data_IF_003248604959
#
_entry.id   IF_003248604959
#
_cell.length_a   1.000
_cell.length_b   1.000
_cell.length_c   1.000
_cell.angle_alpha   90.00
_cell.angle_beta   90.00
_cell.angle_gamma   90.00
#
_symmetry.space_group_name_H-M   'P 1'
#
loop_
_entity.id
_entity.type
_entity.pdbx_description
1 polymer ?
#
# COMPACT_ATOMS: atom_id res chain seq x y z
N UNK A 1 -2.06 15.33 -0.74
CA UNK A 1 -0.92 13.98 -0.96
C UNK A 1 -0.14 14.24 -1.86
N UNK A 2 1.33 14.13 -1.62
CA UNK A 2 2.41 13.75 -1.96
C UNK A 2 2.62 12.43 -2.00
N UNK A 3 2.79 11.49 -3.24
CA UNK A 3 3.05 10.14 -3.39
C UNK A 3 4.58 10.20 -3.21
N UNK A 4 5.06 9.65 -2.08
CA UNK A 4 6.89 9.50 -2.27
C UNK A 4 6.91 7.84 -1.93
N UNK A 5 7.43 7.68 -2.97
CA UNK A 5 7.87 5.90 -3.01
C UNK A 5 9.09 5.82 -1.74
N UNK A 6 8.10 4.90 -1.20
CA UNK A 6 9.21 4.30 -0.20
C UNK A 6 9.97 3.11 -0.55
N UNK A 7 11.52 3.39 -0.17
CA UNK A 7 12.87 2.17 -0.68
C UNK A 7 13.35 1.76 0.64
N UNK A 8 13.53 0.74 0.48
CA UNK A 8 14.61 0.38 1.82
C UNK A 8 15.95 0.61 1.76
N UNK A 9 15.80 1.06 3.37
CA UNK A 9 17.13 1.71 4.16
C UNK A 9 17.97 0.49 5.12
N UNK A 10 18.92 1.36 5.17
CA UNK A 10 20.17 0.44 6.28
C UNK A 10 19.47 0.05 7.61
N UNK A 11 19.19 -1.12 7.97
CA UNK A 11 18.27 -1.74 9.13
C UNK A 11 19.90 -1.83 10.21
N UNK A 12 19.45 -0.79 11.36
CA UNK A 12 20.23 -0.57 12.45
C UNK A 12 19.36 -0.86 13.68
N UNK A 13 19.59 -2.06 14.11
CA UNK A 13 18.60 -2.09 15.60
C UNK A 13 19.34 -1.75 16.99
N UNK A 14 18.24 -1.16 17.23
CA UNK A 14 18.42 -0.58 18.67
C UNK A 14 19.00 -1.92 19.50
N UNK A 15 19.45 -1.74 21.17
CA UNK A 15 19.52 -2.37 22.35
C UNK A 15 19.00 -3.36 22.54
N UNK A 16 17.61 -3.75 21.73
CA UNK A 16 16.48 -4.04 22.32
C UNK A 16 15.63 -5.45 20.94
N UNK A 17 16.46 -4.99 19.96
CA UNK A 17 16.36 -5.90 18.65
C UNK A 17 15.30 -4.91 17.66
N UNK A 18 14.55 -3.66 18.79
CA UNK A 18 13.76 -3.46 17.38
C UNK A 18 14.53 -2.45 16.42
N UNK A 19 13.73 -1.46 15.70
CA UNK A 19 13.88 -0.56 14.61
C UNK A 19 12.83 -0.16 13.68
N UNK A 20 13.07 1.44 13.36
CA UNK A 20 11.94 1.29 12.62
C UNK A 20 12.91 2.56 11.20
N UNK A 21 11.90 2.09 9.95
CA UNK A 21 12.09 3.10 8.90
C UNK A 21 12.33 4.35 9.15
N UNK A 22 13.45 5.45 9.11
CA UNK A 22 13.65 6.88 8.81
C UNK A 22 12.51 7.51 8.83
N UNK A 23 11.85 7.42 7.33
CA UNK A 23 10.78 8.17 6.54
C UNK A 23 9.55 7.70 6.78
N UNK A 24 9.52 6.25 7.50
CA UNK A 24 7.86 5.85 8.12
C UNK A 24 7.87 6.75 9.30
N UNK A 25 8.96 5.95 10.32
CA UNK A 25 8.77 7.10 11.77
C UNK A 25 8.17 8.37 11.61
N UNK A 26 9.25 9.68 10.63
CA UNK A 26 9.31 10.47 10.82
C UNK A 26 7.62 11.22 10.07
N UNK A 27 6.77 10.38 9.32
CA UNK A 27 5.87 10.31 8.65
C UNK A 27 4.65 10.17 9.74
N UNK A 28 4.74 9.05 10.68
CA UNK A 28 4.06 8.86 11.94
C UNK A 28 4.06 9.95 12.80
N UNK A 29 5.41 10.09 13.07
CA UNK A 29 5.52 11.26 14.14
C UNK A 29 4.61 12.74 13.70
N UNK A 30 4.76 12.69 12.43
CA UNK A 30 4.37 14.57 12.10
C UNK A 30 2.40 14.50 11.52
N UNK A 31 2.28 13.22 11.12
CA UNK A 31 0.91 12.99 10.86
C UNK A 31 -0.37 12.57 11.89
N UNK A 32 0.29 11.88 12.62
CA UNK A 32 -0.64 10.98 13.74
C UNK A 32 -0.45 11.50 15.33
N UNK A 33 -1.01 10.83 15.60
CA UNK A 33 -1.08 11.81 17.20
C UNK A 33 -1.32 10.98 17.95
N UNK A 34 0.13 10.03 18.07
CA UNK A 34 0.23 8.73 19.05
C UNK A 34 -0.16 7.69 19.78
N UNK A 35 -1.84 7.80 18.56
CA UNK A 35 -2.82 6.48 18.56
C UNK A 35 -1.83 5.43 18.95
N UNK A 36 -2.35 4.52 19.66
CA UNK A 36 -2.02 3.27 19.66
C UNK A 36 -2.17 2.36 18.22
N UNK A 37 -3.39 2.46 17.59
CA UNK A 37 -4.35 2.50 17.05
C UNK A 37 -4.33 3.15 15.36
N UNK A 38 -4.35 2.86 14.29
CA UNK A 38 -4.46 3.61 12.97
C UNK A 38 -6.12 3.03 12.73
N UNK A 39 -6.96 4.09 12.60
CA UNK A 39 -8.00 4.12 11.58
C UNK A 39 -7.74 3.29 10.24
N UNK A 40 -8.88 2.54 9.84
CA UNK A 40 -8.23 2.23 8.04
C UNK A 40 -8.21 3.32 7.28
N UNK A 41 -8.54 4.56 7.33
CA UNK A 41 -8.17 5.56 6.18
C UNK A 41 -7.02 6.17 6.59
N UNK A 42 -6.65 5.69 8.23
CA UNK A 42 -5.37 6.29 8.04
C UNK A 42 -4.17 5.38 7.78
N UNK A 43 -4.46 4.22 7.89
CA UNK A 43 -3.42 2.93 7.19
C UNK A 43 -3.74 3.37 5.45
N UNK A 44 -4.84 3.25 5.00
CA UNK A 44 -5.23 3.74 3.75
C UNK A 44 -4.21 4.98 3.32
N UNK A 45 -4.11 6.05 4.46
CA UNK A 45 -3.16 7.18 3.97
C UNK A 45 -1.65 6.99 3.87
N UNK A 46 -1.11 6.28 4.39
CA UNK A 46 0.25 5.83 4.68
C UNK A 46 0.37 5.03 3.43
N UNK A 47 -0.68 4.17 3.00
CA UNK A 47 -0.28 3.18 2.05
C UNK A 47 0.40 3.86 1.02
N UNK A 48 -0.90 5.12 0.50
CA UNK A 48 -0.83 5.98 -1.05
C UNK A 48 0.28 6.83 -1.32
N UNK A 49 0.42 7.37 0.83
CA UNK A 49 1.98 8.26 0.52
C UNK A 49 2.76 7.73 0.77
N UNK A 50 3.28 6.27 0.93
CA UNK A 50 4.55 5.44 0.42
C UNK A 50 4.01 4.65 -0.87
N UNK A 51 3.42 4.91 -0.97
CA UNK A 51 2.97 3.69 -2.85
C UNK A 51 3.43 2.22 -2.18
N UNK A 52 3.00 2.26 -1.09
CA UNK A 52 3.37 0.31 -0.66
C UNK A 52 2.12 -0.16 -0.43
N UNK A 53 2.06 -1.80 -0.57
CA UNK A 53 1.45 -2.80 0.49
C UNK A 53 1.95 -3.29 1.60
N UNK A 54 1.88 -3.42 2.59
CA UNK A 54 2.26 -3.93 3.77
C UNK A 54 1.88 -5.31 4.33
N UNK A 55 2.80 -6.06 4.73
CA UNK A 55 2.48 -7.98 5.23
C UNK A 55 3.37 -7.91 7.00
N UNK A 56 2.68 -8.56 7.58
CA UNK A 56 3.46 -8.98 9.54
C UNK A 56 4.49 -10.33 9.07
N UNK A 57 5.45 -10.46 9.82
CA UNK A 57 5.34 -11.62 9.84
C UNK A 57 6.12 -11.78 11.78
N UNK A 58 5.53 -12.34 12.84
CA UNK A 58 5.43 -12.74 13.72
C UNK A 58 6.25 -13.40 14.27
N UNK A 59 7.60 -12.97 15.05
CA UNK A 59 8.15 -13.12 15.70
C UNK A 59 8.30 -15.06 16.40
N UNK A 60 7.10 -15.38 16.85
CA UNK A 60 6.62 -16.65 17.19
C UNK A 60 6.35 -18.04 16.08
N UNK A 61 5.86 -16.99 14.79
CA UNK A 61 5.93 -18.10 13.97
C UNK A 61 6.80 -18.19 12.86
N UNK A 62 7.86 -17.43 12.72
CA UNK A 62 8.94 -17.48 12.28
C UNK A 62 10.33 -17.47 12.53
N UNK A 63 10.76 -17.05 13.79
CA UNK A 63 11.74 -17.65 14.55
C UNK A 63 11.90 -18.79 14.73
N UNK A 64 13.10 -19.53 15.32
CA UNK A 64 13.60 -21.13 15.18
C UNK A 64 13.16 -21.17 16.87
N UNK A 65 12.84 -22.52 17.07
CA UNK A 65 12.19 -22.63 18.03
C UNK A 65 13.29 -22.23 19.63
N UNK A 66 14.06 -22.29 19.48
CA UNK A 66 14.87 -21.78 20.17
C UNK A 66 15.04 -20.62 20.96
N UNK A 67 14.97 -19.77 20.02
CA UNK A 67 14.81 -18.10 20.19
C UNK A 67 13.31 -18.01 20.84
N UNK A 68 12.58 -19.04 20.44
CA UNK A 68 11.08 -18.32 20.85
C UNK A 68 11.04 -19.30 22.02
N UNK A 69 11.68 -20.06 22.15
CA UNK A 69 11.61 -20.63 23.80
C UNK A 69 12.28 -19.87 24.87
N UNK A 70 13.96 -19.14 24.47
CA UNK A 70 14.38 -18.46 24.84
C UNK A 70 13.81 -16.74 25.67
N UNK A 71 12.76 -16.53 24.43
CA UNK A 71 12.08 -15.16 24.44
C UNK A 71 10.58 -15.68 25.37
N UNK A 72 10.21 -16.28 25.44
CA UNK A 72 8.66 -16.40 26.42
C UNK A 72 9.09 -17.37 27.72
N UNK A 73 10.01 -18.28 27.88
CA UNK A 73 10.33 -19.45 28.71
C UNK A 73 11.63 -18.71 29.89
N UNK A 74 12.47 -17.97 28.75
CA UNK A 74 13.23 -17.25 30.11
C UNK A 74 13.67 -15.82 29.88
N UNK A 75 12.22 -15.26 29.34
CA UNK A 75 12.60 -13.39 29.25
C UNK A 75 14.07 -13.55 28.83
N UNK A 76 14.17 -13.78 27.84
CA UNK A 76 15.75 -13.43 27.55
C UNK A 76 15.26 -12.76 25.98
N UNK A 77 15.48 -11.31 26.04
CA UNK A 77 14.98 -9.84 25.09
C UNK A 77 16.43 -10.38 24.19
N UNK A 78 17.68 -10.90 24.38
CA UNK A 78 18.73 -10.97 23.12
C UNK A 78 18.23 -11.97 22.55
N UNK A 79 17.35 -12.82 22.09
CA UNK A 79 16.28 -13.57 21.31
C UNK A 79 15.81 -12.36 19.78
N UNK A 80 15.29 -11.42 20.42
CA UNK A 80 14.61 -10.59 19.09
C UNK A 80 16.33 -9.94 18.67
N UNK A 81 17.17 -9.85 19.00
CA UNK A 81 18.25 -9.31 18.34
C UNK A 81 18.90 -9.89 17.34
N UNK A 82 19.07 -11.39 17.67
CA UNK A 82 19.45 -12.45 16.95
C UNK A 82 18.33 -13.16 15.69
N UNK A 83 17.06 -12.50 16.02
CA UNK A 83 16.15 -13.01 15.28
C UNK A 83 16.11 -12.25 13.65
N UNK A 84 16.14 -12.83 13.01
CA UNK A 84 16.11 -12.27 11.46
C UNK A 84 15.03 -12.38 10.58
N UNK A 85 14.53 -12.00 10.93
CA UNK A 85 12.73 -12.17 9.91
C UNK A 85 12.76 -12.73 8.77
N UNK A 86 12.17 -13.67 8.27
CA UNK A 86 11.63 -14.33 7.00
C UNK A 86 10.97 -12.96 6.54
N UNK A 87 11.24 -12.77 5.25
CA UNK A 87 10.26 -12.07 3.92
C UNK A 87 8.86 -13.00 3.55
N UNK A 88 7.54 -12.03 3.79
CA UNK A 88 6.80 -12.72 3.29
C UNK A 88 6.65 -13.44 2.06
N UNK A 89 6.11 -14.25 2.13
CA UNK A 89 5.52 -15.58 0.72
C UNK A 89 7.22 -15.43 0.01
N UNK A 90 8.20 -15.57 0.49
CA UNK A 90 9.63 -15.74 0.01
C UNK A 90 9.92 -14.55 -0.77
N UNK A 91 9.08 -13.50 -1.47
CA UNK A 91 9.20 -12.53 -2.63
C UNK A 91 10.52 -11.73 -2.17
N UNK A 92 11.13 -11.52 -3.33
CA UNK A 92 12.34 -10.68 -2.98
C UNK A 92 12.17 -9.31 -2.92
N UNK A 93 11.01 -8.65 -3.44
CA UNK A 93 10.50 -7.05 -3.44
C UNK A 93 9.88 -6.73 -2.17
N UNK A 94 10.17 -7.56 -1.17
CA UNK A 94 9.80 -6.83 0.28
C UNK A 94 10.94 -6.45 0.51
N UNK A 95 11.29 -5.25 1.31
CA UNK A 95 11.65 -4.69 2.29
C UNK A 95 11.07 -4.49 3.90
N UNK A 96 12.58 -4.41 4.72
CA UNK A 96 12.15 -4.41 6.13
C UNK A 96 11.21 -2.91 6.30
N UNK A 97 10.34 -2.67 7.14
CA UNK A 97 10.28 -1.09 7.52
C UNK A 97 9.77 -1.04 8.75
N UNK A 98 9.98 -2.08 9.65
CA UNK A 98 9.95 -1.69 11.26
C UNK A 98 9.84 -3.50 12.02
N UNK A 99 10.74 -3.35 12.98
CA UNK A 99 10.14 -4.21 13.65
C UNK A 99 10.19 -3.71 15.58
N UNK A 100 9.28 -4.45 16.02
CA UNK A 100 8.44 -3.60 17.00
C UNK A 100 7.61 -4.53 17.79
N UNK A 101 7.19 -3.79 19.31
CA UNK A 101 6.48 -5.07 20.18
C UNK A 101 5.32 -4.41 19.67
N UNK A 102 3.96 -5.09 19.78
CA UNK A 102 2.88 -4.40 19.92
C UNK A 102 2.29 -4.33 21.10
N UNK A 103 0.85 -4.11 21.21
CA UNK A 103 0.36 -3.18 22.63
C UNK A 103 0.12 -4.92 23.14
N UNK A 104 -0.31 -5.94 22.79
CA UNK A 104 -0.35 -7.29 23.36
C UNK A 104 1.08 -7.86 23.77
N UNK A 105 2.14 -7.32 23.57
CA UNK A 105 3.23 -8.02 24.02
C UNK A 105 3.68 -8.77 22.67
N UNK A 106 2.99 -8.94 21.58
CA UNK A 106 3.42 -9.86 20.17
C UNK A 106 4.56 -8.95 19.53
N UNK A 107 6.44 -9.54 19.22
CA UNK A 107 7.37 -8.75 18.26
C UNK A 107 6.48 -9.36 17.05
N UNK A 108 7.18 -8.29 16.41
CA UNK A 108 6.08 -8.37 14.77
C UNK A 108 7.41 -7.79 13.78
N UNK A 109 7.65 -8.32 12.59
CA UNK A 109 8.40 -7.66 11.76
C UNK A 109 7.45 -7.10 10.39
N UNK A 110 7.34 -5.86 10.50
CA UNK A 110 6.50 -5.13 9.45
C UNK A 110 7.19 -5.42 7.68
N UNK A 111 7.03 -5.61 7.21
CA UNK A 111 7.66 -5.79 5.89
C UNK A 111 6.88 -4.61 4.28
N UNK A 112 7.53 -4.19 3.59
CA UNK A 112 6.86 -3.35 2.44
C UNK A 112 7.12 -3.91 1.56
N UNK A 113 6.46 -3.11 0.23
CA UNK A 113 6.92 -3.61 -1.21
C UNK A 113 6.18 -2.61 -2.23
N UNK A 114 6.70 -2.34 -3.18
CA UNK A 114 6.03 -1.10 -4.01
C UNK A 114 4.95 -1.52 -4.77
N UNK A 115 3.73 -0.44 -4.55
CA UNK A 115 2.48 -1.08 -4.80
C UNK A 115 1.68 0.21 -4.98
N UNK A 116 0.62 0.17 -6.13
CA UNK A 116 0.36 1.31 -7.06
C UNK A 116 -1.27 1.61 -6.14
N UNK A 117 -1.17 1.78 -5.13
CA UNK A 117 -2.13 2.14 -3.61
C UNK A 117 -3.09 2.87 -4.06
N UNK A 118 -2.82 3.85 -4.69
CA UNK A 118 -3.86 5.10 -5.42
C UNK A 118 -4.90 4.19 -6.48
N UNK A 119 -4.11 3.48 -7.24
CA UNK A 119 -4.89 3.05 -8.50
C UNK A 119 -5.62 1.95 -8.08
N UNK A 120 -5.25 1.17 -7.42
CA UNK A 120 -6.48 0.15 -6.22
C UNK A 120 -7.20 0.99 -5.64
N UNK A 121 -7.26 1.70 -5.29
CA UNK A 121 -8.45 2.52 -4.56
C UNK A 121 -9.28 3.53 -5.74
N UNK A 122 -8.85 3.99 -6.75
CA UNK A 122 -8.90 4.35 -7.72
C UNK A 122 -9.89 4.08 -8.65
N UNK A 123 -9.34 2.88 -8.87
CA UNK A 123 -9.99 1.76 -10.03
C UNK A 123 -11.13 1.52 -9.88
N UNK A 124 -11.44 0.88 -8.87
CA UNK A 124 -12.67 0.55 -8.60
C UNK A 124 -14.26 1.71 -8.75
N UNK A 125 -13.80 3.11 -8.20
CA UNK A 125 -14.66 4.30 -8.21
C UNK A 125 -14.42 5.00 -9.79
N UNK A 126 -13.30 4.72 -10.50
CA UNK A 126 -13.52 5.24 -12.07
C UNK A 126 -14.45 4.63 -12.67
N UNK A 127 -14.63 2.97 -12.53
CA UNK A 127 -15.24 1.85 -12.86
C UNK A 127 -16.84 1.80 -12.81
N UNK A 128 -16.88 2.52 -11.98
CA UNK A 128 -18.57 2.49 -11.12
C UNK A 128 -18.64 4.20 -12.18
N UNK A 129 -18.03 5.39 -11.92
CA UNK A 129 -18.68 6.02 -12.89
C UNK A 129 -18.74 6.46 -13.71
N UNK A 130 -17.61 5.48 -14.35
CA UNK A 130 -17.91 5.29 -16.12
C UNK A 130 -19.02 5.04 -16.37
N UNK A 131 -19.38 3.49 -16.25
CA UNK A 131 -20.24 2.76 -16.12
C UNK A 131 -21.65 3.95 -16.08
N UNK A 132 -22.40 4.61 -14.64
CA UNK A 132 -22.99 5.41 -14.72
C UNK A 132 -22.99 6.44 -15.86
N UNK A 133 -22.10 6.33 -16.72
CA UNK A 133 -22.11 7.55 -17.53
C UNK A 133 -22.13 6.86 -18.90
N UNK A 134 -22.53 5.78 -19.15
CA UNK A 134 -22.98 4.95 -19.93
C UNK A 134 -21.58 4.57 -20.89
N UNK A 135 -20.35 3.81 -20.19
CA UNK A 135 -19.45 3.68 -20.60
C UNK A 135 -19.47 2.35 -20.31
N UNK A 136 -18.75 1.60 -21.03
CA UNK A 136 -19.03 -0.10 -21.66
C UNK A 136 -17.61 -0.85 -20.96
N UNK A 137 -17.47 -1.30 -20.17
CA UNK A 137 -16.33 -2.40 -19.37
C UNK A 137 -17.02 -3.70 -19.87
N UNK A 138 -18.50 -4.02 -20.19
CA UNK A 138 -18.72 -5.55 -20.01
C UNK A 138 -17.71 -6.60 -20.97
N UNK A 139 -16.98 -6.00 -21.94
CA UNK A 139 -15.82 -6.97 -22.37
C UNK A 139 -14.52 -6.62 -21.80
N UNK A 140 -14.68 -5.81 -21.34
CA UNK A 140 -12.88 -5.38 -20.86
C UNK A 140 -12.59 -6.09 -19.35
N UNK A 141 -11.64 -6.96 -19.30
CA UNK A 141 -11.19 -6.80 -17.78
C UNK A 141 -9.85 -6.20 -17.68
N UNK A 142 -9.71 -6.31 -16.07
CA UNK A 142 -8.11 -5.33 -15.97
C UNK A 142 -7.64 -6.31 -15.56
N UNK A 143 -6.27 -6.34 -16.39
CA UNK A 143 -4.92 -7.21 -16.17
C UNK A 143 -4.39 -6.32 -15.30
N UNK A 144 -3.95 -6.81 -13.90
CA UNK A 144 -2.95 -6.29 -12.68
C UNK A 144 -1.67 -7.23 -12.79
N UNK A 145 -0.35 -6.24 -13.17
CA UNK A 145 0.42 -6.61 -12.62
C UNK A 145 1.00 -6.76 -11.04
N UNK A 146 1.82 -7.64 -10.52
CA UNK A 146 2.50 -7.57 -9.38
C UNK A 146 2.63 -6.14 -8.34
N UNK A 147 3.10 -5.25 -8.72
CA UNK A 147 3.02 -3.79 -8.18
C UNK A 147 1.51 -3.36 -8.37
N UNK A 148 0.60 -3.59 -8.45
CA UNK A 148 -0.51 -2.91 -8.64
C UNK A 148 -0.71 -2.36 -9.28
N UNK A 149 0.02 -1.51 -10.82
CA UNK A 149 -0.25 -1.36 -12.46
C UNK A 149 -0.96 -2.55 -13.20
N UNK A 150 -1.40 -1.59 -13.91
CA UNK A 150 -2.23 -2.71 -15.08
C UNK A 150 -2.90 -1.72 -15.86
N UNK A 151 -3.49 -2.49 -17.27
CA UNK A 151 -4.65 -2.30 -18.31
C UNK A 151 -5.29 -2.60 -18.13
N UNK A 152 -6.60 -2.03 -18.68
CA UNK A 152 -7.37 -2.88 -19.32
C UNK A 152 -7.28 -3.56 -20.52
N UNK A 153 -7.54 -4.99 -20.69
CA UNK A 153 -7.61 -5.77 -21.84
C UNK A 153 -9.14 -6.44 -22.61
N UNK A 154 -9.16 -6.44 -23.42
CA UNK A 154 -9.68 -7.21 -23.84
C UNK A 154 -10.58 -8.59 -23.44
N UNK A 155 -11.57 -8.64 -23.11
CA UNK A 155 -11.96 -10.17 -22.42
C UNK A 155 -12.72 -11.14 -23.70
N UNK A 156 -12.03 -11.74 -24.39
CA UNK A 156 -11.90 -12.07 -25.75
C UNK A 156 -12.73 -13.66 -25.54
N UNK A 157 -13.01 -13.88 -24.25
CA UNK A 157 -13.70 -15.33 -23.53
C UNK A 157 -15.31 -14.75 -23.39
N UNK A 158 -15.20 -13.34 -22.80
CA UNK A 158 -16.73 -13.05 -22.76
C UNK A 158 -17.18 -11.92 -23.86
N UNK A 159 -16.53 -11.80 -24.84
CA UNK A 159 -17.11 -11.29 -26.13
C UNK A 159 -17.65 -12.07 -27.31
N UNK A 160 -16.92 -13.53 -27.13
CA UNK A 160 -17.65 -14.21 -28.00
C UNK A 160 -17.00 -14.42 -29.09
N UNK A 161 -16.34 -15.87 -29.55
CA UNK A 161 -15.82 -15.96 -30.84
C UNK A 161 -16.82 -15.54 -31.98
N UNK A 162 -17.93 -14.85 -32.31
CA UNK A 162 -18.00 -14.25 -33.32
C UNK A 162 -17.99 -13.43 -34.31
N UNK A 163 -16.86 -12.50 -33.93
CA UNK A 163 -16.85 -11.48 -34.56
C UNK A 163 -16.06 -11.82 -35.77
N UNK A 164 -16.56 -11.00 -37.00
CA UNK A 164 -15.79 -11.05 -38.23
C UNK A 164 -14.30 -10.10 -37.93
N UNK A 165 -13.48 -10.44 -38.29
CA UNK A 165 -12.11 -10.02 -37.83
C UNK A 165 -11.60 -8.67 -38.04
N UNK A 166 -12.50 -7.75 -38.75
CA UNK A 166 -12.61 -6.22 -39.04
C UNK A 166 -13.13 -4.81 -37.70
N UNK A 167 -13.28 -5.86 -36.76
CA UNK A 167 -13.92 -5.47 -35.07
C UNK A 167 -12.79 -5.28 -34.13
N UNK A 168 -11.63 -6.03 -34.43
CA UNK A 168 -10.87 -6.53 -33.31
C UNK A 168 -10.13 -5.51 -33.36
N UNK A 169 -9.33 -4.81 -33.99
CA UNK A 169 -8.56 -3.16 -33.69
C UNK A 169 -9.13 -1.82 -32.87
N UNK A 170 -10.78 -2.33 -33.46
CA UNK A 170 -11.40 -0.87 -32.41
C UNK A 170 -11.46 -1.49 -31.64
N UNK A 171 -11.70 -2.56 -30.92
CA UNK A 171 -12.35 -3.11 -29.13
C UNK A 171 -10.89 -3.27 -28.93
N UNK A 172 -9.40 -3.17 -29.48
CA UNK A 172 -8.40 -3.05 -28.62
C UNK A 172 -8.03 -1.82 -28.25
N UNK A 173 -8.62 -1.09 -29.30
CA UNK A 173 -8.39 0.98 -29.35
C UNK A 173 -9.40 1.20 -27.88
N UNK A 174 -10.64 0.48 -27.68
CA UNK A 174 -11.54 0.70 -26.90
C UNK A 174 -10.74 0.35 -25.48
N UNK A 175 -10.14 -0.54 -25.69
CA UNK A 175 -9.52 -0.89 -24.31
C UNK A 175 -8.25 -0.27 -24.17
N UNK A 176 -7.54 0.09 -24.87
CA UNK A 176 -6.61 1.80 -24.62
C UNK A 176 -7.23 3.06 -24.04
N UNK A 177 -8.11 3.05 -24.80
CA UNK A 177 -9.21 4.14 -24.09
C UNK A 177 -9.40 4.62 -23.47
N UNK A 178 -10.04 3.21 -22.81
CA UNK A 178 -10.70 2.86 -21.38
C UNK A 178 -9.70 3.42 -20.36
N UNK A 179 -7.99 2.54 -20.67
CA UNK A 179 -7.18 2.72 -19.59
C UNK A 179 -6.42 3.98 -19.71
N UNK A 180 -6.31 4.69 -20.57
CA UNK A 180 -6.29 6.46 -20.70
C UNK A 180 -6.95 7.02 -20.12
N UNK A 181 -8.45 6.68 -20.01
CA UNK A 181 -9.33 7.47 -19.38
C UNK A 181 -9.37 7.19 -17.73
N UNK A 182 -8.97 6.09 -17.00
CA UNK A 182 -8.73 6.14 -15.76
C UNK A 182 -7.14 6.92 -15.79
N UNK A 183 -6.12 6.73 -16.40
CA UNK A 183 -4.74 7.32 -16.13
C UNK A 183 -5.47 9.07 -15.75
N UNK A 184 -6.14 9.56 -16.75
CA UNK A 184 -6.53 10.59 -16.30
C UNK A 184 -7.59 11.18 -15.30
N UNK A 185 -8.37 10.22 -14.91
CA UNK A 185 -8.83 10.19 -13.64
C UNK A 185 -7.86 10.11 -12.17
N UNK A 186 -6.74 9.39 -12.65
CA UNK A 186 -5.93 9.32 -11.25
C UNK A 186 -4.88 10.47 -11.10
N UNK A 187 -4.90 11.19 -12.33
CA UNK A 187 -3.83 12.50 -12.41
C UNK A 187 -5.18 13.70 -11.36
N UNK A 188 -5.97 13.96 -11.80
CA UNK A 188 -7.18 14.62 -11.04
C UNK A 188 -7.24 13.98 -9.37
N UNK A 189 -7.59 12.72 -9.55
CA UNK A 189 -7.43 12.23 -7.99
C UNK A 189 -6.38 12.94 -7.15
N UNK A 190 -4.88 12.81 -7.71
CA UNK A 190 -3.95 13.11 -7.22
C UNK A 190 -4.15 14.64 -7.17
N UNK A 191 -4.51 15.92 -7.70
CA UNK A 191 -4.55 16.74 -7.64
C UNK A 191 -5.40 17.14 -6.27
N UNK A 192 -6.98 16.67 -6.63
CA UNK A 192 -7.94 16.73 -5.31
C UNK A 192 -7.34 16.71 -4.24
N UNK A 193 -6.67 15.50 -3.64
CA UNK A 193 -5.79 14.98 -2.47
C UNK A 193 -4.76 16.02 -2.71
N UNK A 194 -4.04 17.09 -3.29
CA UNK A 194 -3.17 17.59 -2.50
C UNK A 194 -4.02 19.19 -1.93
N UNK A 195 -5.01 19.76 -2.95
CA UNK A 195 -5.56 20.35 -2.48
C UNK A 195 -6.36 20.59 -1.29
N UNK A 196 -6.96 19.14 -0.84
CA UNK A 196 -7.46 18.69 0.42
C UNK A 196 -6.65 18.87 1.29
N UNK A 197 -5.05 18.64 1.34
CA UNK A 197 -4.26 18.22 2.22
C UNK A 197 -4.03 20.01 2.79
N UNK A 198 -4.18 20.91 1.86
CA UNK A 198 -3.49 22.19 1.93
C UNK A 198 -4.70 22.95 2.70
N UNK A 199 -5.88 23.00 2.36
CA UNK A 199 -6.62 23.14 3.34
C UNK A 199 -6.92 23.00 4.28
N UNK A 200 -6.98 21.39 4.51
CA UNK A 200 -6.70 20.76 6.57
C UNK A 200 -5.73 21.58 6.83
N UNK A 201 -4.14 22.26 6.46
CA UNK A 201 -3.60 22.35 6.89
C UNK A 201 -3.26 24.15 7.38
N UNK A 202 -3.89 24.46 6.22
CA UNK A 202 -4.64 25.83 6.68
C UNK A 202 -5.86 26.20 7.82
N UNK A 203 -6.75 25.08 7.91
CA UNK A 203 -7.30 24.74 9.18
C UNK A 203 -7.55 24.56 9.78
N UNK A 204 -5.90 24.20 10.60
CA UNK A 204 -5.06 23.24 11.50
C UNK A 204 -4.64 24.67 12.15
N UNK A 205 -4.13 25.35 11.09
CA UNK A 205 -2.70 26.73 12.08
C UNK A 205 -3.86 27.94 11.92
N UNK A 206 -5.26 27.79 11.79
CA UNK A 206 -5.96 29.13 11.84
C UNK A 206 -6.63 28.46 13.43
N UNK A 207 -7.09 27.65 13.60
CA UNK A 207 -7.62 27.08 14.83
C UNK A 207 -6.59 27.14 16.10
N UNK A 208 -5.36 27.16 15.80
CA UNK A 208 -4.03 27.69 16.74
C UNK A 208 -4.11 28.76 16.84
N UNK A 209 -4.09 29.70 15.87
CA UNK A 209 -4.25 31.42 16.53
C UNK A 209 -5.01 31.79 17.00
N UNK A 210 -6.13 30.69 16.96
CA UNK A 210 -7.29 31.20 18.04
C UNK A 210 -7.24 30.71 19.10
N UNK A 211 -6.71 29.97 19.58
CA UNK A 211 -6.16 29.55 21.37
C UNK A 211 -5.53 30.43 21.83
#
# INVERSE_FOLDING_TARGET
>A
MQIQQLKAAEVVRNKYGFWNHPEWENYFKTNFNQNEHLSDEEITRVHVHFNVTTDRVYFESDAPEELTFRYYEKEDQAAIIEWNPSKPDHDRDWFLVSIFENSNGDVVALWAKQYNTLLSIERPLFEKNFVEKAGDLSFLKWEECSDGNGSYQTDWDAFGHNNESEDDEAIMAHAEHVTSCLMSWLECAKLKNKEIDALKAELAKAKETTL
#
